data_IF_788363489386
#
_entry.id   IF_788363489386
#
_cell.length_a   1.000
_cell.length_b   1.000
_cell.length_c   1.000
_cell.angle_alpha   90.00
_cell.angle_beta   90.00
_cell.angle_gamma   90.00
#
_symmetry.space_group_name_H-M   'P 1'
#
loop_
_entity.id
_entity.type
_entity.pdbx_description
1 polymer ?
#
# COMPACT_ATOMS: atom_id res chain seq x y z
N UNK A 1 -4.20 -9.41 18.11
CA UNK A 1 -4.79 -8.53 17.28
C UNK A 1 -5.16 -8.44 15.67
N UNK A 2 -6.17 -7.92 15.61
CA UNK A 2 -6.25 -7.67 14.21
C UNK A 2 -5.25 -7.11 12.91
N UNK A 3 -5.57 -7.25 11.66
CA UNK A 3 -3.89 -6.89 10.52
C UNK A 3 -4.17 -7.32 9.92
N UNK A 4 -5.33 -6.55 9.11
CA UNK A 4 -5.53 -5.82 7.99
C UNK A 4 -4.45 -6.00 6.87
N UNK A 5 -4.72 -6.39 5.78
CA UNK A 5 -3.81 -6.82 4.61
C UNK A 5 -4.31 -6.37 3.29
N UNK A 6 -3.23 -6.14 2.35
CA UNK A 6 -3.50 -6.36 0.93
C UNK A 6 -2.70 -7.48 0.45
N UNK A 7 -3.61 -8.13 0.11
CA UNK A 7 -2.68 -8.92 -1.11
C UNK A 7 -2.73 -8.15 -2.73
N UNK A 8 -1.24 -8.26 -3.52
CA UNK A 8 -1.27 -7.79 -4.87
C UNK A 8 -0.60 -9.29 -5.88
N UNK A 9 -1.45 -10.07 -6.85
CA UNK A 9 -1.07 -10.22 -7.41
C UNK A 9 0.20 -10.23 -9.16
N UNK A 10 1.41 -9.89 -8.90
CA UNK A 10 2.05 -9.74 -10.20
C UNK A 10 1.72 -10.18 -11.13
N UNK A 11 1.59 -11.81 -11.27
CA UNK A 11 1.46 -12.95 -12.28
C UNK A 11 0.03 -12.00 -13.16
N UNK A 12 -1.01 -11.73 -12.54
CA UNK A 12 -2.13 -11.72 -13.11
C UNK A 12 -2.06 -9.75 -13.15
N UNK A 13 -1.74 -8.79 -13.15
CA UNK A 13 -1.43 -7.43 -13.28
C UNK A 13 -1.39 -7.20 -14.05
N UNK A 14 -1.72 -6.38 -15.02
CA UNK A 14 -1.33 -5.84 -16.21
C UNK A 14 -1.47 -4.26 -16.50
N UNK A 15 -1.21 -3.77 -14.97
CA UNK A 15 -0.48 -2.25 -14.95
C UNK A 15 -1.58 -1.27 -15.60
N UNK A 16 -2.67 -1.63 -15.49
CA UNK A 16 -3.64 -0.74 -16.41
C UNK A 16 -4.22 0.48 -15.60
N UNK A 17 -3.69 0.53 -14.95
CA UNK A 17 -4.30 1.96 -13.48
C UNK A 17 -5.71 2.29 -13.22
N UNK A 18 -6.58 1.23 -12.93
CA UNK A 18 -7.69 1.24 -12.83
C UNK A 18 -7.89 1.21 -11.43
N UNK A 19 -7.39 0.57 -10.77
CA UNK A 19 -7.31 0.92 -9.16
C UNK A 19 -6.72 2.14 -8.39
N UNK A 20 -5.63 2.99 -9.57
CA UNK A 20 -5.31 4.17 -8.85
C UNK A 20 -6.41 5.37 -9.53
N UNK A 21 -6.70 5.06 -10.35
CA UNK A 21 -7.98 6.30 -10.95
C UNK A 21 -9.26 6.25 -9.93
N UNK A 22 -9.12 4.49 -10.03
CA UNK A 22 -10.70 4.85 -8.83
C UNK A 22 -10.41 5.37 -7.55
N UNK A 23 -8.89 4.86 -6.97
CA UNK A 23 -8.63 5.30 -5.66
C UNK A 23 -8.70 6.85 -5.84
N UNK A 24 -8.29 7.67 -6.54
CA UNK A 24 -7.91 9.29 -6.99
C UNK A 24 -9.40 9.84 -6.87
N UNK A 25 -10.55 9.19 -7.83
CA UNK A 25 -11.84 9.51 -8.18
C UNK A 25 -12.45 9.39 -6.62
N UNK A 26 -12.36 8.38 -6.22
CA UNK A 26 -13.72 8.08 -4.62
C UNK A 26 -13.27 8.74 -3.47
N UNK A 27 -11.76 9.52 -3.26
CA UNK A 27 -11.14 10.11 -2.77
C UNK A 27 -11.16 11.72 -2.78
N UNK A 28 -11.47 11.72 -4.07
CA UNK A 28 -11.17 13.55 -4.83
C UNK A 28 -10.20 14.04 -4.69
N UNK A 29 -8.84 13.26 -5.36
CA UNK A 29 -7.35 13.35 -4.56
C UNK A 29 -7.16 14.33 -5.45
N UNK A 30 -6.38 15.58 -5.16
CA UNK A 30 -5.83 16.46 -5.74
C UNK A 30 -4.61 15.53 -6.87
N UNK A 31 -4.68 16.31 -8.28
CA UNK A 31 -4.29 16.05 -9.31
C UNK A 31 -2.26 15.29 -9.00
N UNK A 32 -1.79 15.60 -8.07
CA UNK A 32 -0.49 15.59 -7.40
C UNK A 32 -0.17 14.36 -6.34
N UNK A 33 -1.56 14.38 -5.63
CA UNK A 33 -1.60 13.33 -4.83
C UNK A 33 -1.40 11.36 -5.17
N UNK A 34 -1.55 11.01 -4.61
CA UNK A 34 -1.63 8.99 -4.73
C UNK A 34 -1.68 8.40 -3.86
N UNK A 35 -2.67 7.97 -3.15
CA UNK A 35 -2.48 6.88 -2.08
C UNK A 35 -2.57 5.48 -2.42
N UNK A 36 -2.89 5.23 -4.14
CA UNK A 36 -2.08 3.96 -4.94
C UNK A 36 -1.10 4.39 -5.46
N UNK A 37 -0.39 3.70 -6.55
CA UNK A 37 0.23 3.94 -7.35
C UNK A 37 0.56 2.59 -8.38
N UNK A 38 0.52 2.56 -9.38
CA UNK A 38 1.11 1.16 -10.39
C UNK A 38 2.66 2.04 -10.91
N UNK A 39 3.15 1.23 -10.66
CA UNK A 39 4.97 1.03 -11.18
C UNK A 39 5.31 0.13 -11.78
N UNK A 40 6.11 0.43 -12.94
CA UNK A 40 6.33 -0.93 -13.65
C UNK A 40 7.79 -1.00 -12.67
N UNK A 41 8.23 -2.18 -12.69
CA UNK A 41 9.73 -2.61 -11.90
C UNK A 41 10.04 -3.41 -12.59
N UNK A 42 11.59 -3.07 -12.69
CA UNK A 42 12.63 -4.14 -13.67
C UNK A 42 12.59 -5.16 -12.79
N UNK A 43 12.67 -6.20 -13.88
CA UNK A 43 12.89 -7.72 -13.11
C UNK A 43 14.37 -8.08 -13.26
N UNK A 44 14.56 -8.87 -11.94
CA UNK A 44 16.28 -8.99 -12.18
C UNK A 44 16.56 -10.05 -13.31
N UNK A 45 17.63 -9.40 -13.47
CA UNK A 45 18.48 -9.61 -14.92
C UNK A 45 18.22 -9.83 -16.17
N UNK A 46 16.53 -9.75 -16.88
CA UNK A 46 16.29 -9.93 -18.16
C UNK A 46 15.66 -8.36 -18.92
N UNK A 47 15.86 -7.32 -17.71
CA UNK A 47 14.97 -6.20 -18.50
C UNK A 47 13.67 -6.08 -18.52
N UNK A 48 12.81 -7.19 -18.19
CA UNK A 48 11.88 -7.30 -18.48
C UNK A 48 11.03 -6.74 -17.42
N UNK A 49 9.75 -5.29 -17.77
CA UNK A 49 9.26 -4.96 -16.50
C UNK A 49 8.18 -5.09 -16.50
N UNK A 50 7.63 -5.61 -14.37
CA UNK A 50 6.52 -6.06 -14.10
C UNK A 50 5.66 -5.03 -13.59
N UNK A 51 4.34 -5.35 -13.90
CA UNK A 51 3.69 -3.99 -13.23
C UNK A 51 3.57 -4.79 -11.59
N UNK A 52 3.72 -3.47 -10.98
CA UNK A 52 3.38 -3.39 -9.19
C UNK A 52 2.31 -2.37 -8.96
N UNK A 53 1.69 -3.13 -8.26
CA UNK A 53 0.42 -1.57 -7.61
C UNK A 53 0.66 -1.87 -6.17
N UNK A 54 1.34 -0.72 -5.55
CA UNK A 54 1.20 -0.60 -4.18
C UNK A 54 0.17 0.67 -3.87
N UNK A 55 -0.10 0.33 -2.70
CA UNK A 55 -0.44 1.48 -1.62
C UNK A 55 0.23 1.56 -0.18
N UNK A 56 -0.25 2.32 0.74
CA UNK A 56 0.44 1.63 2.17
C UNK A 56 0.17 0.29 2.52
N UNK A 57 0.91 -0.08 3.05
CA UNK A 57 0.98 -1.04 3.33
C UNK A 57 0.68 -1.25 5.23
N UNK A 58 0.28 -0.40 5.89
CA UNK A 58 -0.55 0.03 7.12
C UNK A 58 0.70 -1.32 8.05
N UNK A 59 1.99 -1.20 8.17
CA UNK A 59 2.64 -1.75 8.52
C UNK A 59 2.36 -2.14 10.36
N UNK A 60 2.43 -2.91 10.89
CA UNK A 60 2.67 -3.69 11.76
C UNK A 60 3.62 -2.35 13.32
N UNK A 61 4.94 -2.43 12.75
CA UNK A 61 5.04 -1.31 13.38
C UNK A 61 5.34 0.35 12.16
N UNK A 62 4.80 0.74 12.34
CA UNK A 62 4.47 2.18 11.57
C UNK A 62 5.64 3.50 11.85
N UNK A 63 6.64 3.32 10.78
CA UNK A 63 7.90 4.68 11.36
C UNK A 63 6.80 5.87 10.83
N UNK A 64 5.94 5.70 10.38
CA UNK A 64 5.19 6.95 10.53
C UNK A 64 4.83 7.83 10.92
N UNK A 65 3.88 7.11 12.36
CA UNK A 65 3.20 7.47 13.38
C UNK A 65 4.54 7.53 14.54
N UNK A 66 5.50 6.83 14.97
CA UNK A 66 6.48 7.21 15.44
C UNK A 66 7.08 8.42 15.59
N UNK A 67 7.04 8.75 14.09
CA UNK A 67 7.81 10.26 14.44
C UNK A 67 6.78 11.40 14.35
N UNK A 68 5.56 11.23 14.41
CA UNK A 68 4.47 12.47 14.06
C UNK A 68 4.49 13.20 15.44
N UNK A 69 4.74 14.10 15.43
CA UNK A 69 4.56 14.87 16.48
C UNK A 69 3.40 15.68 17.61
N UNK A 70 2.20 15.73 16.25
CA UNK A 70 0.84 16.10 16.51
C UNK A 70 -0.30 15.39 16.66
N UNK A 71 0.11 13.82 16.32
CA UNK A 71 -0.83 12.48 16.05
C UNK A 71 -1.59 12.54 15.10
N UNK A 72 -1.37 13.49 14.56
CA UNK A 72 -2.24 13.25 12.96
C UNK A 72 -1.98 11.44 12.58
N UNK A 73 -0.97 11.16 12.38
CA UNK A 73 -0.82 9.65 12.29
C UNK A 73 -1.07 8.76 13.73
N UNK A 74 -1.87 7.82 13.08
CA UNK A 74 -2.31 6.90 14.28
C UNK A 74 -2.70 5.37 14.18
N UNK A 75 -3.03 4.68 14.26
CA UNK A 75 -2.75 3.15 14.09
C UNK A 75 -4.01 2.76 14.60
N UNK A 76 -5.19 2.29 14.36
CA UNK A 76 -6.58 1.94 14.53
C UNK A 76 -6.46 0.21 15.30
N UNK A 77 -7.32 0.17 15.89
CA UNK A 77 -7.48 -1.29 16.57
C UNK A 77 -7.16 -2.60 15.66
N UNK A 78 -8.21 -2.11 14.26
CA UNK A 78 -8.07 -2.96 13.19
C UNK A 78 -6.85 -3.10 12.43
N UNK A 79 -5.63 -2.31 12.80
CA UNK A 79 -4.11 -2.10 12.06
C UNK A 79 -4.18 -1.39 11.13
N UNK A 80 -5.23 -0.65 11.17
CA UNK A 80 -5.38 0.52 9.50
C UNK A 80 -4.58 1.76 10.20
N UNK A 81 -3.20 1.75 10.00
CA UNK A 81 -2.77 3.40 10.23
C UNK A 81 -3.04 4.11 9.28
N UNK A 82 -4.08 5.28 9.98
CA UNK A 82 -4.86 6.76 9.30
C UNK A 82 -3.81 7.70 9.20
N UNK A 83 -4.60 8.58 8.53
CA UNK A 83 -4.11 10.30 9.18
C UNK A 83 -5.15 11.52 9.33
N UNK A 84 -5.13 12.15 10.24
CA UNK A 84 -6.47 13.40 10.69
C UNK A 84 -5.55 14.45 10.13
N UNK A 85 -6.54 15.35 8.90
CA UNK A 85 -5.87 16.47 8.48
C UNK A 85 -6.21 17.16 9.54
N UNK A 86 -6.89 17.20 10.50
CA UNK A 86 -7.37 18.94 11.33
C UNK A 86 -6.11 18.84 12.49
N UNK A 87 -5.45 17.55 12.47
CA UNK A 87 -3.85 18.04 13.72
C UNK A 87 -2.72 17.74 12.62
N UNK A 88 -2.89 17.58 11.38
CA UNK A 88 -1.22 17.95 10.94
C UNK A 88 -1.31 19.11 10.61
N UNK A 89 0.16 19.67 10.81
CA UNK A 89 0.94 20.92 10.25
C UNK A 89 1.36 20.90 8.99
N UNK A 90 1.72 19.63 8.01
CA UNK A 90 2.18 19.32 6.72
C UNK A 90 3.23 19.47 6.93
N UNK A 91 4.52 18.95 8.00
CA UNK A 91 5.65 18.69 8.48
C UNK A 91 6.67 17.98 7.61
N UNK A 92 5.92 16.96 7.20
CA UNK A 92 6.36 15.68 6.08
C UNK A 92 7.41 15.09 6.78
N UNK A 93 7.20 15.42 8.29
CA UNK A 93 8.49 13.99 8.58
C UNK A 93 7.94 12.67 8.09
N UNK A 94 6.48 12.23 8.68
CA UNK A 94 6.08 10.86 8.29
C UNK A 94 6.46 10.36 6.68
N UNK A 95 6.70 11.39 5.80
CA UNK A 95 7.15 11.19 4.51
C UNK A 95 8.22 10.64 4.38
N UNK A 96 9.03 11.08 4.65
CA UNK A 96 10.48 10.75 4.81
C UNK A 96 11.10 9.80 5.27
N UNK A 97 10.11 8.95 6.51
CA UNK A 97 10.50 8.14 7.12
C UNK A 97 9.42 6.56 7.03
N UNK A 98 8.57 6.85 5.88
CA UNK A 98 7.96 5.63 5.00
C UNK A 98 9.02 4.95 4.20
N UNK A 99 9.56 4.15 4.24
CA UNK A 99 10.77 3.56 3.52
C UNK A 99 9.83 2.85 1.92
N UNK A 100 8.26 2.97 2.16
CA UNK A 100 7.83 2.15 0.88
C UNK A 100 7.54 3.41 -0.17
N UNK A 101 7.32 5.01 0.45
CA UNK A 101 7.02 5.84 -0.43
C UNK A 101 5.66 6.32 0.12
N UNK A 102 5.15 5.66 0.51
CA UNK A 102 3.46 5.45 0.26
C UNK A 102 2.61 6.67 0.70
N UNK A 103 3.42 7.81 0.90
CA UNK A 103 2.87 8.82 1.34
C UNK A 103 2.72 9.80 0.73
N UNK A 104 1.85 10.95 0.47
CA UNK A 104 2.20 12.00 0.15
C UNK A 104 1.65 13.43 0.11
N UNK A 105 2.46 14.53 0.28
CA UNK A 105 2.47 15.67 0.63
C UNK A 105 1.33 16.64 -0.07
N UNK A 106 0.13 16.92 -0.03
CA UNK A 106 -0.61 17.65 -0.89
C UNK A 106 -0.28 19.20 -1.01
N UNK A 107 0.26 19.53 -1.74
CA UNK A 107 0.28 20.88 -1.92
C UNK A 107 -1.22 21.73 -2.35
N UNK A 108 -1.94 21.30 -2.32
CA UNK A 108 -3.39 21.47 -2.35
C UNK A 108 -3.85 22.07 -0.88
N UNK A 109 -3.97 21.02 -0.10
CA UNK A 109 -4.08 20.87 1.13
C UNK A 109 -3.39 21.34 2.28
N UNK A 110 -1.76 21.38 2.16
CA UNK A 110 -1.18 21.29 3.17
C UNK A 110 -0.34 20.11 3.79
N UNK A 111 -1.09 19.39 4.07
CA UNK A 111 -1.14 18.47 4.87
C UNK A 111 -0.86 16.75 4.06
N UNK A 112 -0.28 16.04 5.10
CA UNK A 112 0.34 14.55 4.63
C UNK A 112 -1.36 13.92 3.82
N UNK A 113 -1.38 13.06 3.08
CA UNK A 113 -2.25 12.33 2.77
C UNK A 113 -2.30 10.66 2.22
N UNK A 114 -2.58 9.75 2.87
CA UNK A 114 -2.12 8.21 2.40
C UNK A 114 -3.22 7.27 2.30
N UNK A 115 -2.94 6.04 1.71
CA UNK A 115 -4.05 5.20 1.74
C UNK A 115 -4.92 4.95 3.70
N UNK A 116 -6.04 4.25 3.31
CA UNK A 116 -7.17 4.87 4.72
C UNK A 116 -7.51 3.21 4.87
N UNK A 117 -6.85 2.65 3.67
CA UNK A 117 -8.28 1.16 3.44
C UNK A 117 -9.55 1.15 2.57
N UNK A 118 -10.04 3.13 2.86
CA UNK A 118 -11.41 3.10 2.16
C UNK A 118 -12.39 2.48 3.54
N UNK A 119 -11.74 3.28 4.51
CA UNK A 119 -12.52 2.58 5.49
C UNK A 119 -14.15 2.95 6.07
N UNK A 120 -14.18 4.28 5.14
CA UNK A 120 -15.71 4.35 5.19
C UNK A 120 -16.68 3.26 4.28
N UNK A 121 -16.21 2.93 3.03
CA UNK A 121 -16.31 1.54 2.51
C UNK A 121 -16.43 0.79 3.41
N UNK A 122 -15.26 0.53 3.86
CA UNK A 122 -15.28 -1.10 4.89
C UNK A 122 -16.37 -1.22 6.04
N UNK A 123 -16.80 0.21 6.48
CA UNK A 123 -17.82 0.38 7.41
C UNK A 123 -19.26 -0.09 7.28
N UNK A 124 -19.35 0.21 5.62
CA UNK A 124 -20.43 -0.45 5.38
C UNK A 124 -21.11 -1.85 4.21
N UNK A 125 -19.44 -2.66 4.75
CA UNK A 125 -19.69 -3.91 4.50
C UNK A 125 -18.96 -4.11 2.64
N UNK A 126 -18.63 -3.14 2.23
CA UNK A 126 -17.95 -2.77 0.67
C UNK A 126 -16.21 -3.07 0.87
N UNK A 127 -15.62 -3.60 -0.29
CA UNK A 127 -14.59 -3.81 -0.43
C UNK A 127 -13.85 -2.19 -0.47
N UNK A 128 -12.73 -1.93 -0.81
CA UNK A 128 -11.37 -0.79 -1.25
C UNK A 128 -11.72 -0.57 -2.50
N UNK A 129 -11.73 0.75 -3.39
CA UNK A 129 -12.14 0.76 -3.89
C UNK A 129 -11.11 0.12 -5.11
N UNK A 130 -9.99 0.33 -4.97
CA UNK A 130 -8.70 -0.49 -6.04
C UNK A 130 -9.19 -2.05 -5.88
N UNK A 131 -9.75 -2.78 -5.14
CA UNK A 131 -10.44 -4.30 -5.32
C UNK A 131 -11.48 -4.19 -6.22
N UNK A 132 -12.17 -3.63 -5.93
CA UNK A 132 -13.43 -3.43 -6.87
C UNK A 132 -13.21 -3.49 -8.41
N UNK A 133 -12.28 -2.35 -8.42
CA UNK A 133 -11.90 -1.37 -9.67
C UNK A 133 -10.92 -1.97 -10.70
N UNK A 134 -10.13 -3.65 -10.19
CA UNK A 134 -9.32 -4.39 -10.61
C UNK A 134 -9.72 -5.32 -11.97
N UNK A 135 -9.67 -5.25 -13.02
CA UNK A 135 -10.47 -5.88 -13.92
C UNK A 135 -9.71 -7.68 -13.89
N UNK A 136 -8.51 -7.65 -13.30
CA UNK A 136 -7.83 -9.00 -13.28
C UNK A 136 -8.00 -9.62 -12.69
N UNK A 137 -8.78 -8.89 -11.25
CA UNK A 137 -9.02 -9.35 -9.79
C UNK A 137 -7.25 -9.46 -9.34
N UNK A 138 -6.80 -8.71 -9.69
CA UNK A 138 -5.47 -9.12 -8.85
C UNK A 138 -4.73 -8.52 -7.53
N UNK A 139 -5.62 -7.74 -6.96
CA UNK A 139 -5.77 -7.38 -5.78
C UNK A 139 -6.76 -7.30 -4.98
N UNK A 140 -6.68 -8.23 -3.55
CA UNK A 140 -7.35 -8.67 -2.48
C UNK A 140 -7.53 -7.87 -1.05
N UNK A 141 -8.52 -7.89 -0.28
CA UNK A 141 -8.00 -7.33 0.69
C UNK A 141 -8.83 -7.67 1.95
N UNK A 142 -8.80 -7.80 3.09
CA UNK A 142 -8.47 -8.28 4.08
C UNK A 142 -8.45 -8.98 5.50
N UNK A 143 -8.35 -9.51 5.99
CA UNK A 143 -7.73 -9.57 7.38
C UNK A 143 -6.60 -10.75 6.94
N UNK A 144 -5.48 -10.67 7.55
CA UNK A 144 -3.73 -11.41 7.55
C UNK A 144 -3.91 -12.86 7.37
N UNK A 145 -4.56 -13.58 8.62
CA UNK A 145 -4.56 -14.44 8.45
C UNK A 145 -5.72 -15.41 7.57
N UNK A 146 -6.72 -14.86 7.32
CA UNK A 146 -7.19 -15.19 6.01
C UNK A 146 -6.56 -15.20 4.55
N UNK A 147 -5.77 -14.43 4.35
CA UNK A 147 -5.12 -14.10 3.20
C UNK A 147 -3.95 -14.63 3.08
N UNK A 148 -3.46 -14.95 3.92
CA UNK A 148 -2.27 -15.78 4.23
C UNK A 148 -2.56 -17.01 4.10
N UNK A 149 -3.85 -17.56 4.49
CA UNK A 149 -4.37 -19.08 4.34
C UNK A 149 -4.68 -19.18 2.86
N UNK A 150 -5.38 -18.25 2.51
CA UNK A 150 -5.77 -18.52 0.74
C UNK A 150 -4.63 -18.27 -0.15
N UNK A 151 -3.84 -17.48 0.00
CA UNK A 151 -2.65 -17.03 -0.80
C UNK A 151 -1.13 -17.81 -0.48
N UNK A 152 -0.63 -18.19 0.81
CA UNK A 152 -0.06 -17.88 1.15
C UNK A 152 0.76 -17.17 1.93
N UNK A 153 1.97 -16.83 2.76
CA UNK A 153 2.77 -15.87 3.16
C UNK A 153 3.23 -14.93 2.19
N UNK A 154 2.94 -15.13 1.00
CA UNK A 154 3.38 -14.40 -0.18
C UNK A 154 4.96 -15.10 -0.66
N UNK A 155 5.43 -14.06 -1.12
CA UNK A 155 6.81 -14.27 -1.94
C UNK A 155 7.37 -13.09 -1.44
N UNK A 156 8.72 -13.39 -1.32
CA UNK A 156 9.52 -12.58 -0.43
C UNK A 156 9.53 -11.18 -1.19
N UNK A 157 9.10 -10.19 0.13
CA UNK A 157 8.95 -8.61 -0.23
C UNK A 157 10.12 -7.37 -0.62
N UNK A 158 11.43 -8.23 0.08
CA UNK A 158 13.08 -8.08 -0.68
C UNK A 158 13.68 -7.76 -1.84
N UNK A 159 12.80 -8.74 -2.66
CA UNK A 159 12.79 -8.77 -3.72
C UNK A 159 12.32 -7.59 -4.59
N UNK A 160 11.33 -6.77 -4.02
CA UNK A 160 10.91 -5.37 -4.91
C UNK A 160 10.51 -4.42 -3.71
N UNK A 161 10.54 -4.64 -2.55
CA UNK A 161 10.48 -3.50 -1.39
C UNK A 161 12.08 -3.61 -0.46
N UNK A 162 12.24 -2.41 0.30
CA UNK A 162 12.97 -1.96 0.95
C UNK A 162 12.62 -3.45 2.21
N UNK A 163 13.73 -3.92 3.20
CA UNK A 163 13.56 -5.05 4.06
C UNK A 163 12.33 -5.06 4.83
N UNK A 164 11.75 -6.50 4.88
CA UNK A 164 10.79 -6.24 5.69
C UNK A 164 10.49 -6.35 7.31
N UNK A 165 11.34 -6.91 8.03
CA UNK A 165 11.61 -6.42 9.40
C UNK A 165 12.06 -5.27 9.57
N UNK A 166 11.96 -3.78 9.02
CA UNK A 166 12.30 -2.46 9.30
C UNK A 166 10.38 -2.06 9.59
N UNK A 167 10.01 -2.57 9.37
CA UNK A 167 8.13 -2.15 10.17
C UNK A 167 7.02 -3.56 9.90
N UNK A 168 7.62 -4.46 9.69
CA UNK A 168 6.92 -5.72 9.30
C UNK A 168 5.62 -4.82 8.64
N UNK A 169 5.63 -5.16 7.05
CA UNK A 169 4.43 -4.31 6.46
C UNK A 169 3.25 -5.46 6.10
N UNK A 170 2.13 -5.03 6.28
CA UNK A 170 0.94 -5.95 6.26
C UNK A 170 0.41 -6.05 4.65
N UNK A 171 1.72 -6.31 3.86
CA UNK A 171 1.26 -6.86 2.41
C UNK A 171 1.95 -8.48 2.28
N UNK A 172 0.88 -8.68 1.34
CA UNK A 172 1.28 -10.07 0.48
C UNK A 172 1.25 -9.78 -0.91
N UNK A 173 2.43 -10.43 -1.47
CA UNK A 173 2.52 -10.25 -3.27
C UNK A 173 2.63 -11.59 -3.69
N UNK A 174 2.42 -12.12 -4.44
CA UNK A 174 2.78 -12.90 -5.40
C UNK A 174 3.36 -12.28 -7.13
N UNK A 175 4.64 -12.63 -7.04
CA UNK A 175 5.66 -12.41 -7.80
C UNK A 175 5.40 -12.97 -9.53
N UNK A 176 5.61 -12.32 -10.69
CA UNK A 176 5.02 -12.71 -11.49
C UNK A 176 5.68 -13.99 -12.22
N UNK A 177 5.32 -15.04 -12.86
CA UNK A 177 5.90 -16.31 -13.52
C UNK A 177 7.23 -15.51 -14.49
N UNK A 178 8.02 -16.37 -14.15
CA UNK A 178 9.47 -15.95 -14.69
C UNK A 178 10.08 -14.90 -13.68
N UNK A 179 9.67 -14.11 -12.88
CA UNK A 179 10.49 -13.53 -11.81
C UNK A 179 11.90 -14.47 -11.46
N UNK A 180 12.73 -14.01 -11.49
CA UNK A 180 14.13 -14.51 -11.39
C UNK A 180 14.58 -14.16 -10.04
N UNK A 181 14.29 -14.61 -8.98
CA UNK A 181 14.83 -14.40 -7.91
C UNK A 181 16.01 -14.11 -7.46
N UNK A 182 16.52 -12.92 -7.23
CA UNK A 182 18.25 -12.14 -6.89
C UNK A 182 18.24 -13.25 -6.04
N UNK A 183 19.25 -13.67 -6.00
CA UNK A 183 20.12 -14.52 -5.00
C UNK A 183 21.02 -13.50 -4.41
N UNK A 184 21.00 -13.73 -3.16
CA UNK A 184 22.13 -13.11 -2.52
C UNK A 184 23.15 -13.70 -2.72
N UNK A 185 24.04 -13.30 -3.47
CA UNK A 185 25.72 -12.82 -4.13
C UNK A 185 25.84 -12.49 -2.77
#
# INVERSE_FOLDING_TARGET
MSRICFFVNMDTCIGCGACQVACKDGHSLPADVFMRRVALLNGPGDAREFPFSGACFHCLEPRCTAVCTTGAMHKLEDGTVVHDDGLCIGCGTCLWNCPYGSISLSKRNGVSQKCDTCLERRSRGLNPLCVDACPTRSIDFGEWDELAAKYGAGDPLGEILPDADMTHPSLIVRLPRGWKKGGAE
#
